data_IF_464311865524
#
_entry.id   IF_464311865524
#
_cell.length_a   1.000
_cell.length_b   1.000
_cell.length_c   1.000
_cell.angle_alpha   90.00
_cell.angle_beta   90.00
_cell.angle_gamma   90.00
#
_symmetry.space_group_name_H-M   'P 1'
#
loop_
_entity.id
_entity.type
_entity.pdbx_description
1 polymer ?
#
# COMPACT_ATOMS: atom_id res chain seq x y z
N UNK A 1 -1.91 6.47 15.89
CA UNK A 1 -2.77 6.29 15.01
C UNK A 1 -2.52 4.42 14.60
N UNK A 2 -3.33 3.65 14.74
CA UNK A 2 -3.34 2.91 14.32
C UNK A 2 -3.19 2.72 12.97
N UNK A 3 -2.90 1.67 12.72
CA UNK A 3 -2.39 0.73 11.04
C UNK A 3 -3.32 -0.11 10.42
N UNK A 4 -3.67 -0.58 9.86
CA UNK A 4 -4.88 -1.67 9.14
C UNK A 4 -3.75 -1.90 7.94
N UNK A 5 -3.99 -3.13 7.35
CA UNK A 5 -3.96 -3.62 6.16
C UNK A 5 -5.31 -3.27 5.00
N UNK A 6 -4.71 -2.66 3.73
CA UNK A 6 -5.76 -1.96 2.94
C UNK A 6 -5.36 -2.70 1.25
N UNK A 7 -6.77 -3.32 0.86
CA UNK A 7 -6.47 -3.90 -0.37
C UNK A 7 -7.01 -2.98 -1.88
N UNK A 8 -6.08 -2.56 -2.84
CA UNK A 8 -6.32 -1.62 -3.49
C UNK A 8 -7.12 -2.76 -5.08
N UNK A 9 -8.42 -1.47 -5.05
CA UNK A 9 -9.45 -2.28 -6.01
C UNK A 9 -8.91 -1.88 -7.27
N UNK A 10 -8.15 -1.82 -7.81
CA UNK A 10 -7.55 -1.59 -9.03
C UNK A 10 -8.27 -0.03 -9.93
N UNK A 11 -9.36 0.67 -9.14
CA UNK A 11 -9.63 1.45 -9.72
C UNK A 11 -9.24 3.30 -9.18
N UNK A 12 -8.77 3.95 -10.58
CA UNK A 12 -8.48 5.12 -10.45
C UNK A 12 -7.21 5.81 -10.08
N UNK A 13 -6.67 6.66 -9.50
CA UNK A 13 -5.45 7.09 -8.82
C UNK A 13 -5.14 6.31 -7.77
N UNK A 14 -3.73 5.10 -7.82
CA UNK A 14 -3.60 4.52 -6.51
C UNK A 14 -2.65 5.52 -5.49
N UNK A 15 -2.76 6.62 -5.63
CA UNK A 15 -2.91 7.92 -4.59
C UNK A 15 -4.16 8.08 -3.77
N UNK A 16 -5.16 7.89 -4.42
CA UNK A 16 -6.30 8.42 -3.81
C UNK A 16 -6.66 6.75 -2.43
N UNK A 17 -7.04 7.57 -1.45
CA UNK A 17 -7.61 6.35 -0.35
C UNK A 17 -9.01 5.85 -0.86
N UNK A 18 -9.77 6.25 -1.67
CA UNK A 18 -11.00 5.69 -2.29
C UNK A 18 -11.09 4.47 -3.04
N UNK A 19 -9.86 4.10 -3.64
CA UNK A 19 -9.47 2.84 -4.18
C UNK A 19 -9.28 1.93 -3.59
N UNK A 20 -8.87 2.33 -1.95
CA UNK A 20 -8.48 1.16 -1.03
C UNK A 20 -9.78 0.67 -0.03
N UNK A 21 -9.26 -0.52 -0.11
CA UNK A 21 -10.95 -1.13 0.87
C UNK A 21 -9.80 -1.85 2.10
N UNK A 22 -10.08 -1.57 3.55
CA UNK A 22 -9.50 -2.71 4.17
C UNK A 22 -9.85 -4.37 4.41
N UNK A 23 -8.60 -5.31 4.77
CA UNK A 23 -8.41 -6.65 4.69
C UNK A 23 -8.07 -6.89 5.90
N UNK A 24 -8.75 -8.10 6.21
CA UNK A 24 -8.35 -8.79 7.44
C UNK A 24 -7.56 -9.80 7.56
N UNK A 25 -7.37 -10.76 5.80
CA UNK A 25 -6.79 -11.50 5.09
C UNK A 25 -5.42 -10.68 5.35
N UNK A 26 -4.66 -11.85 5.20
CA UNK A 26 -3.20 -12.01 5.02
C UNK A 26 -2.88 -12.19 3.40
N UNK A 27 -2.34 -10.82 2.85
CA UNK A 27 -1.89 -11.12 1.76
C UNK A 27 -0.63 -11.71 1.21
N UNK A 28 -0.78 -12.52 0.00
CA UNK A 28 0.42 -13.17 -0.49
C UNK A 28 1.54 -12.28 -1.75
N UNK A 29 1.11 -11.09 -2.17
CA UNK A 29 1.60 -10.83 -2.87
C UNK A 29 2.90 -10.04 -2.51
N UNK A 30 3.85 -9.78 -3.92
CA UNK A 30 5.49 -9.77 -3.58
C UNK A 30 6.42 -8.80 -3.90
N UNK A 31 5.87 -9.55 -5.13
CA UNK A 31 6.12 -8.88 -6.54
C UNK A 31 5.51 -8.70 -7.92
N UNK A 32 5.03 -7.28 -8.90
CA UNK A 32 4.04 -7.27 -9.97
C UNK A 32 3.96 -6.15 -9.95
N UNK A 33 3.20 -6.00 -11.35
CA UNK A 33 2.83 -4.71 -11.68
C UNK A 33 1.73 -3.36 -11.34
N UNK A 34 1.14 -3.86 -10.06
CA UNK A 34 0.14 -3.73 -10.08
C UNK A 34 -0.11 -3.58 -8.40
N UNK A 35 -0.68 -2.78 -7.55
CA UNK A 35 -0.69 -2.64 -6.44
C UNK A 35 -1.71 -3.85 -5.64
N UNK A 36 -1.48 -4.74 -4.82
CA UNK A 36 -2.07 -5.63 -4.36
C UNK A 36 -2.88 -4.98 -2.70
N UNK A 37 -1.85 -4.63 -1.88
CA UNK A 37 -2.00 -4.49 -0.49
C UNK A 37 -1.13 -3.27 0.01
N UNK A 38 -1.63 -2.30 0.84
CA UNK A 38 -0.92 -1.48 1.48
C UNK A 38 -1.30 -1.08 2.90
N UNK A 39 -0.23 -0.88 3.91
CA UNK A 39 -0.25 -0.56 4.98
C UNK A 39 -0.32 0.61 5.68
N UNK A 40 -1.26 1.11 5.54
CA UNK A 40 -1.75 2.63 5.37
C UNK A 40 -2.16 3.04 6.91
N UNK A 41 -2.01 4.60 8.06
CA UNK A 41 -2.89 4.74 8.97
C UNK A 41 -4.48 4.78 8.46
N UNK A 42 -5.10 4.04 9.60
CA UNK A 42 -6.78 3.87 9.74
C UNK A 42 -7.33 2.54 9.77
N UNK A 43 -8.37 2.94 10.47
CA UNK A 43 -8.99 1.41 11.35
C UNK A 43 -9.96 1.85 10.29
N UNK A 44 -10.87 2.54 9.77
CA UNK A 44 -12.15 2.69 9.46
C UNK A 44 -11.92 1.61 7.84
N UNK A 45 -12.82 1.09 7.21
CA UNK A 45 -12.82 0.58 5.76
C UNK A 45 -12.25 1.29 4.92
N UNK A 46 -11.79 2.53 4.72
CA UNK A 46 -10.92 3.06 4.02
C UNK A 46 -9.16 3.65 4.60
N UNK A 47 -8.68 3.97 4.27
CA UNK A 47 -7.35 4.55 5.33
C UNK A 47 -7.78 5.92 5.56
N UNK A 48 -7.16 6.40 6.41
CA UNK A 48 -7.06 7.71 6.64
C UNK A 48 -6.24 8.52 5.33
N UNK A 49 -6.93 9.42 5.38
CA UNK A 49 -6.91 10.91 3.94
C UNK A 49 -6.04 11.67 4.62
N UNK A 50 -5.50 12.66 3.81
CA UNK A 50 -4.37 12.22 2.97
C UNK A 50 -3.46 11.16 3.01
N UNK A 51 -2.85 10.13 2.05
CA UNK A 51 -2.09 10.05 2.43
C UNK A 51 -0.28 10.84 2.41
N UNK A 52 -0.03 10.16 3.59
CA UNK A 52 1.65 10.79 4.02
C UNK A 52 2.70 10.58 2.56
N UNK A 53 3.25 11.82 2.66
CA UNK A 53 4.79 11.83 1.68
C UNK A 53 5.12 10.37 1.46
N UNK A 54 5.58 9.85 2.18
CA UNK A 54 6.37 8.71 2.65
C UNK A 54 5.26 7.74 2.01
N UNK A 55 4.28 7.39 2.39
CA UNK A 55 3.49 6.23 1.61
C UNK A 55 3.53 6.37 0.08
N UNK A 56 3.07 7.86 -0.35
CA UNK A 56 2.59 8.26 -1.60
C UNK A 56 4.10 7.92 -2.33
N UNK A 57 5.20 8.24 -1.87
CA UNK A 57 6.80 7.59 -2.57
C UNK A 57 7.08 6.56 -2.78
N UNK A 58 6.67 5.52 -0.74
CA UNK A 58 6.67 4.48 -1.56
C UNK A 58 5.51 3.57 -2.51
N UNK A 59 4.63 4.48 -3.13
CA UNK A 59 3.78 3.82 -3.97
C UNK A 59 4.18 4.08 -5.22
N UNK A 60 4.69 5.30 -5.70
CA UNK A 60 5.23 5.30 -6.86
C UNK A 60 6.47 4.58 -6.63
N UNK A 61 7.06 4.38 -6.21
CA UNK A 61 8.60 3.56 -6.13
C UNK A 61 7.95 2.35 -6.34
N UNK A 62 7.27 1.32 -5.97
CA UNK A 62 6.39 0.69 -5.77
C UNK A 62 6.15 0.59 -7.20
N UNK A 63 5.28 1.17 -7.71
CA UNK A 63 4.62 1.19 -9.78
C UNK A 63 6.27 1.14 -10.69
N UNK A 64 7.56 2.06 -9.73
CA UNK A 64 8.21 2.25 -10.87
C UNK A 64 9.10 1.10 -10.86
N UNK A 65 9.22 0.32 -10.14
CA UNK A 65 10.21 -0.83 -9.71
C UNK A 65 9.43 -2.22 -9.74
N UNK A 66 8.20 -2.41 -9.75
CA UNK A 66 7.33 -3.67 -9.95
C UNK A 66 8.02 -4.66 -8.42
N UNK A 67 8.64 -3.29 -7.23
CA UNK A 67 8.95 -4.12 -6.10
C UNK A 67 8.14 -3.25 -4.39
N UNK A 68 8.18 -4.36 -3.78
CA UNK A 68 7.85 -3.73 -2.54
C UNK A 68 8.39 -3.08 -1.82
N UNK A 69 7.22 -1.79 -1.41
CA UNK A 69 8.56 -0.60 -0.96
C UNK A 69 8.14 -0.46 0.48
N UNK A 70 9.00 0.04 1.21
CA UNK A 70 10.38 0.20 1.25
C UNK A 70 11.43 -0.69 0.82
N UNK A 71 12.21 -0.87 -0.25
CA UNK A 71 12.84 -1.54 -0.29
C UNK A 71 14.83 -1.87 0.96
N UNK A 72 14.72 -0.84 1.61
CA UNK A 72 15.92 -0.23 2.49
C UNK A 72 15.43 -0.01 4.00
N UNK A 73 15.83 -0.05 4.81
CA UNK A 73 17.04 -0.78 4.94
C UNK A 73 16.04 -2.59 4.90
N UNK A 74 16.98 -3.56 4.65
CA UNK A 74 16.41 -5.04 4.48
C UNK A 74 16.43 -5.70 5.80
N UNK A 75 15.19 -6.32 5.76
CA UNK A 75 14.19 -6.62 6.75
C UNK A 75 13.23 -5.47 7.05
N UNK A 76 13.30 -4.14 6.72
CA UNK A 76 11.83 -3.16 7.20
C UNK A 76 10.95 -3.52 6.94
N UNK A 77 9.84 -2.81 7.60
CA UNK A 77 8.44 -3.25 7.75
C UNK A 77 8.03 -3.20 6.00
N UNK A 78 7.75 -3.44 5.34
CA UNK A 78 6.91 -2.72 4.23
C UNK A 78 5.64 -2.59 4.22
N UNK A 79 5.74 -1.39 3.34
CA UNK A 79 4.15 -1.07 3.50
C UNK A 79 3.85 -0.95 2.25
N UNK A 80 4.16 -1.30 0.79
CA UNK A 80 3.43 -1.22 -0.19
C UNK A 80 3.46 -2.61 -1.27
N UNK A 81 2.53 -3.21 -1.10
CA UNK A 81 3.26 -4.61 -1.72
C UNK A 81 2.14 -4.82 -3.23
N UNK A 82 2.98 -5.79 -3.90
CA UNK A 82 2.45 -5.84 -5.69
C UNK A 82 2.17 -6.93 -5.90
N UNK A 83 1.52 -7.38 -7.23
CA UNK A 83 0.91 -8.48 -7.65
C UNK A 83 0.92 -7.89 -9.10
#
# INVERSE_FOLDING_TARGET
>A
MSRSWYAYMGLGDPLLCSGYVKVTVKHNCICGEKICAIYAAGEGFRPTEPFSENMQQYIKKALATGRIQPERPFGSKKYVYLR
#
